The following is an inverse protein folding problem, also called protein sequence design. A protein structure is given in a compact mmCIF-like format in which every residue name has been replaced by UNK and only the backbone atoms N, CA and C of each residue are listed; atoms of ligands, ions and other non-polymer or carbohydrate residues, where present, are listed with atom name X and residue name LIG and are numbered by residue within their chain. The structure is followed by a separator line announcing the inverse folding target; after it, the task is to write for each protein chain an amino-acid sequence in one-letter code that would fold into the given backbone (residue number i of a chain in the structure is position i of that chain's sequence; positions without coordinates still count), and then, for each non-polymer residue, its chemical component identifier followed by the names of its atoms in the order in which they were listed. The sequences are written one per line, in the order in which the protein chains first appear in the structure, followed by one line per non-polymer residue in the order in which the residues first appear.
data_IF_696352661744
#
_entry.id   IF_696352661744
#
_cell.length_a   1.000
_cell.length_b   1.000
_cell.length_c   1.000
_cell.angle_alpha   90.00
_cell.angle_beta   90.00
_cell.angle_gamma   90.00
#
_symmetry.space_group_name_H-M   'P 1'
#
loop_
_entity.id
_entity.type
_entity.pdbx_description
1 polymer ?
#
# COMPACT_ATOMS: atom_id res chain seq x y z
N UNK A 1 -14.46 11.67 6.39
CA UNK A 1 -12.81 11.05 6.56
C UNK A 1 -11.66 12.02 6.90
N UNK A 2 -10.34 11.57 7.46
CA UNK A 2 -9.51 11.66 7.57
C UNK A 2 -8.44 11.21 7.14
N UNK A 3 -7.50 11.82 6.29
CA UNK A 3 -6.64 10.84 5.63
C UNK A 3 -4.88 11.30 6.70
N UNK A 4 -4.74 10.32 7.14
CA UNK A 4 -3.58 10.09 8.19
C UNK A 4 -2.25 9.75 7.59
N UNK A 5 -1.22 10.19 7.30
CA UNK A 5 0.18 9.67 6.47
C UNK A 5 1.00 8.69 7.52
N UNK A 6 1.07 7.61 7.38
CA UNK A 6 1.87 6.66 7.56
C UNK A 6 3.21 7.11 7.23
N UNK A 7 4.30 7.10 8.23
CA UNK A 7 5.52 8.06 7.90
C UNK A 7 6.63 6.87 8.47
N UNK A 8 8.05 6.88 8.05
CA UNK A 8 9.03 6.44 9.40
C UNK A 8 9.19 4.89 8.64
N UNK A 9 8.46 4.40 7.35
CA UNK A 9 8.75 3.40 6.87
C UNK A 9 9.95 3.25 5.74
N UNK A 10 9.59 3.87 4.88
CA UNK A 10 10.08 4.21 3.89
C UNK A 10 10.42 5.37 3.21
N UNK A 11 11.20 6.27 2.17
CA UNK A 11 10.63 6.85 1.52
C UNK A 11 10.46 6.44 -0.37
N UNK A 12 9.61 7.34 -0.65
CA UNK A 12 9.36 6.42 -2.22
C UNK A 12 9.84 6.83 -3.22
N UNK A 13 10.65 6.07 -3.88
CA UNK A 13 11.41 6.70 -5.55
C UNK A 13 10.76 7.37 -6.30
N UNK A 14 10.75 8.44 -6.39
CA UNK A 14 10.12 9.36 -7.24
C UNK A 14 10.84 9.39 -8.99
N UNK A 15 11.30 8.34 -9.19
CA UNK A 15 11.70 8.27 -10.44
C UNK A 15 10.80 7.47 -11.00
N UNK A 16 11.30 5.78 -10.07
CA UNK A 16 10.68 4.62 -11.21
C UNK A 16 10.14 3.53 -9.62
N UNK A 17 8.98 3.68 -9.27
CA UNK A 17 8.70 3.22 -8.32
C UNK A 17 8.00 1.45 -8.40
N UNK A 18 7.86 1.39 -9.94
CA UNK A 18 7.46 0.13 -9.95
C UNK A 18 6.73 -0.81 -9.08
N UNK A 19 5.62 -0.47 -8.93
CA UNK A 19 4.53 -0.99 -7.56
C UNK A 19 3.97 -2.36 -8.50
N UNK A 20 4.45 -3.15 -8.57
CA UNK A 20 4.23 -4.76 -8.57
C UNK A 20 3.18 -5.45 -7.19
N UNK A 21 2.13 -5.85 -8.03
CA UNK A 21 0.92 -6.51 -7.09
C UNK A 21 0.72 -8.09 -7.66
N UNK A 22 0.60 -8.96 -6.14
CA UNK A 22 0.36 -10.32 -6.36
C UNK A 22 -0.83 -10.29 -5.37
N UNK A 23 -1.74 -10.97 -5.82
CA UNK A 23 -2.98 -11.63 -4.79
C UNK A 23 -3.53 -12.96 -5.20
N UNK A 24 -4.01 -13.43 -4.32
CA UNK A 24 -5.18 -14.39 -4.54
C UNK A 24 -6.11 -13.83 -3.73
N UNK A 25 -6.91 -15.12 -3.62
CA UNK A 25 -8.83 -14.97 -2.32
C UNK A 25 -8.02 -14.54 -1.30
N UNK A 26 -6.62 -14.87 -0.39
CA UNK A 26 -6.07 -14.82 0.65
C UNK A 26 -5.33 -13.88 1.17
N UNK A 27 -4.25 -13.40 0.05
CA UNK A 27 -3.36 -13.26 0.36
C UNK A 27 -2.97 -11.81 -0.64
N UNK A 28 -2.48 -10.73 -0.76
CA UNK A 28 -2.42 -9.29 -1.22
C UNK A 28 -1.05 -9.03 -1.03
N UNK A 29 -0.19 -8.76 -1.86
CA UNK A 29 0.74 -8.27 -1.74
C UNK A 29 1.21 -7.07 -2.78
N UNK A 30 2.41 -6.05 -2.51
CA UNK A 30 2.69 -5.06 -2.91
C UNK A 30 4.04 -4.91 -2.97
N UNK A 31 4.90 -5.17 -3.83
CA UNK A 31 6.47 -4.29 -4.09
C UNK A 31 6.60 -3.55 -4.12
N UNK A 32 7.82 -2.22 -4.33
CA UNK A 32 8.30 -0.97 -5.17
C UNK A 32 9.73 -1.04 -4.23
N UNK A 33 9.84 0.12 -5.40
CA UNK A 33 11.14 0.25 -5.31
C UNK A 33 11.26 1.57 -3.99
N UNK A 34 11.81 2.17 -3.16
CA UNK A 34 11.62 3.17 -2.25
C UNK A 34 13.54 2.75 -1.68
N UNK A 35 13.57 4.31 -1.10
CA UNK A 35 14.99 4.38 -0.26
C UNK A 35 14.32 4.20 1.25
N UNK A 36 15.56 3.58 1.89
CA UNK A 36 15.45 3.43 3.24
C UNK A 36 15.57 4.85 3.78
N UNK A 37 14.98 5.32 5.14
CA UNK A 37 15.15 6.37 5.54
C UNK A 37 16.44 6.41 6.41
N UNK A 38 16.96 6.88 5.26
CA UNK A 38 18.70 7.71 5.80
C UNK A 38 18.17 7.90 7.50
N UNK A 39 18.59 8.05 8.87
CA UNK A 39 18.39 9.29 9.99
C UNK A 39 19.65 10.02 9.43
N UNK A 40 18.53 11.14 9.00
CA UNK A 40 18.84 12.67 8.59
C UNK A 40 19.48 13.35 9.44
N UNK A 41 21.35 13.03 8.97
CA UNK A 41 22.34 13.51 9.62
C UNK A 41 23.94 13.30 8.93
N UNK A 42 23.71 13.55 7.51
CA UNK A 42 24.93 13.31 6.25
C UNK A 42 24.53 13.95 5.36
N UNK A 43 25.26 14.72 5.28
CA UNK A 43 25.31 15.23 3.84
C UNK A 43 25.95 14.32 2.58
N UNK A 44 25.18 13.83 2.40
CA UNK A 44 25.82 12.66 1.17
C UNK A 44 25.91 13.42 -0.29
N UNK A 45 26.94 13.54 -0.59
CA UNK A 45 27.74 14.22 -1.85
C UNK A 45 26.89 12.89 -3.04
N UNK A 46 25.87 13.43 -3.61
CA UNK A 46 24.77 13.05 -4.67
C UNK A 46 25.91 12.19 -5.62
N UNK A 47 26.65 11.20 -5.40
CA UNK A 47 27.27 10.04 -6.18
C UNK A 47 27.18 9.01 -5.83
N UNK A 48 26.65 8.16 -4.94
CA UNK A 48 26.05 7.01 -4.53
C UNK A 48 24.37 7.10 -5.67
N UNK A 49 24.76 6.44 -6.80
CA UNK A 49 23.87 5.49 -7.48
C UNK A 49 23.68 4.45 -6.20
N UNK A 50 21.78 4.20 -6.09
CA UNK A 50 21.80 2.90 -5.68
C UNK A 50 21.71 2.41 -4.22
N UNK A 51 21.13 3.60 -3.27
CA UNK A 51 20.74 2.79 -2.07
C UNK A 51 19.06 2.57 -2.15
N UNK A 52 18.20 2.59 -3.39
CA UNK A 52 17.14 2.39 -3.46
C UNK A 52 16.97 0.68 -3.08
N UNK A 53 15.85 0.42 -2.12
CA UNK A 53 15.69 -1.29 -1.32
C UNK A 53 14.34 -1.40 -2.18
N UNK A 54 14.38 -2.72 -1.73
CA UNK A 54 12.65 -3.05 -2.38
C UNK A 54 12.17 -3.09 -1.19
N UNK A 55 10.77 -2.31 -0.87
CA UNK A 55 9.60 -2.48 0.02
C UNK A 55 8.54 -3.85 -0.59
N UNK A 56 8.12 -4.52 0.44
CA UNK A 56 7.06 -5.47 0.41
C UNK A 56 6.22 -5.35 1.43
N UNK A 57 5.15 -4.72 0.83
CA UNK A 57 3.97 -4.91 2.02
C UNK A 57 3.31 -5.82 1.90
N UNK A 58 2.88 -6.74 2.54
CA UNK A 58 1.80 -7.84 2.72
C UNK A 58 0.43 -7.92 3.41
N UNK A 59 -0.16 -7.25 2.85
CA UNK A 59 -1.65 -6.82 3.46
C UNK A 59 -2.43 -7.71 4.49
N UNK A 60 -2.65 -7.62 5.57
CA UNK A 60 -3.46 -8.94 6.43
C UNK A 60 -5.23 -8.91 6.19
N UNK A 61 -5.64 -9.75 5.62
CA UNK A 61 -7.25 -9.97 5.91
C UNK A 61 -7.64 -9.24 5.20
N UNK A 62 -7.36 -8.81 3.97
CA UNK A 62 -7.83 -7.84 2.76
C UNK A 62 -9.43 -8.16 2.38
N UNK A 63 -9.79 -7.34 2.35
CA UNK A 63 -11.50 -7.45 1.44
C UNK A 63 -11.47 -6.93 0.01
N UNK A 64 -10.67 -5.96 -0.65
CA UNK A 64 -10.74 -5.30 -1.73
C UNK A 64 -9.43 -4.48 -1.85
N UNK A 65 -9.10 -4.50 -2.92
CA UNK A 65 -8.02 -3.67 -3.73
C UNK A 65 -8.32 -2.87 -4.71
N UNK A 66 -8.03 -1.66 -5.28
CA UNK A 66 -7.65 -1.12 -6.37
C UNK A 66 -6.10 -0.46 -6.86
N UNK A 67 -6.31 -0.74 -8.05
CA UNK A 67 -4.75 -0.16 -8.59
C UNK A 67 -4.90 0.67 -9.92
N UNK A 68 -4.32 1.54 -10.50
CA UNK A 68 -4.46 2.51 -11.55
C UNK A 68 -4.52 4.05 -11.27
N UNK A 69 -4.79 4.44 -12.40
CA UNK A 69 -4.92 6.30 -12.26
C UNK A 69 -5.75 6.76 -10.87
N UNK A 70 -4.98 7.77 -10.43
CA UNK A 70 -4.36 8.57 -10.94
C UNK A 70 -3.01 8.55 -10.90
N UNK A 71 -2.25 9.03 -11.51
CA UNK A 71 -0.52 9.21 -11.35
C UNK A 71 -0.49 10.43 -10.60
N UNK A 72 0.86 11.13 -10.27
CA UNK A 72 1.33 12.03 -9.50
C UNK A 72 0.68 13.57 -10.59
N UNK A 73 0.37 13.38 -11.47
CA UNK A 73 0.33 14.74 -12.37
C UNK A 73 -0.61 15.03 -11.90
N UNK A 74 -1.82 14.24 -11.77
CA UNK A 74 -3.28 14.17 -11.31
C UNK A 74 -3.86 13.90 -10.61
N UNK A 75 -2.87 13.91 -9.73
CA UNK A 75 -3.49 13.60 -7.85
C UNK A 75 -4.65 14.68 -7.62
N UNK A 76 -4.12 15.48 -8.14
CA UNK A 76 -5.16 16.96 -7.82
C UNK A 76 -6.44 16.92 -8.09
N UNK A 77 -6.89 15.96 -9.18
CA UNK A 77 -8.06 15.62 -9.39
C UNK A 77 -9.10 14.81 -8.50
N UNK A 78 -8.16 14.16 -7.94
CA UNK A 78 -8.92 12.68 -6.47
C UNK A 78 -9.44 13.17 -5.85
N UNK A 79 -10.71 13.02 -4.79
CA UNK A 79 -11.47 13.03 -4.38
C UNK A 79 -10.77 13.59 -2.99
N UNK A 80 -9.86 12.63 -2.48
CA UNK A 80 -9.14 12.99 -1.55
C UNK A 80 -7.99 13.91 -1.56
N UNK A 81 -7.71 14.84 -2.79
CA UNK A 81 -7.00 15.65 -2.45
C UNK A 81 -7.34 16.78 -1.31
N UNK A 82 -8.72 16.94 -1.31
CA UNK A 82 -9.47 17.86 -0.39
C UNK A 82 -8.97 17.68 0.82
N UNK A 83 -8.28 16.51 1.13
CA UNK A 83 -8.17 16.11 2.63
C UNK A 83 -6.52 15.89 3.04
N UNK A 84 -5.60 16.67 1.94
CA UNK A 84 -4.06 16.72 2.24
C UNK A 84 -3.26 15.64 1.16
N UNK A 85 -3.80 15.07 0.13
CA UNK A 85 -3.59 13.80 -0.21
C UNK A 85 -2.28 14.04 -1.14
N UNK A 86 -1.33 13.37 -1.25
CA UNK A 86 0.35 13.94 -2.32
C UNK A 86 0.43 12.91 -3.09
N UNK A 87 1.31 13.03 -3.95
CA UNK A 87 2.28 12.00 -4.50
C UNK A 87 3.45 11.15 -3.92
N UNK A 88 3.46 10.58 -4.11
CA UNK A 88 5.03 9.12 -3.46
C UNK A 88 4.77 9.34 -1.62
N UNK A 89 3.79 9.04 -1.16
CA UNK A 89 3.28 8.99 -0.29
C UNK A 89 2.06 7.86 0.71
N UNK A 90 2.39 6.94 1.74
CA UNK A 90 1.02 6.24 2.07
C UNK A 90 0.47 6.93 2.98
N UNK A 91 -0.98 6.41 3.50
CA UNK A 91 -2.18 7.34 4.09
C UNK A 91 -2.96 5.93 4.58
N UNK A 92 -3.52 6.16 5.87
CA UNK A 92 -4.74 5.48 6.77
C UNK A 92 -5.58 6.54 5.90
N UNK A 93 -6.70 6.24 5.21
CA UNK A 93 -8.19 6.75 5.26
C UNK A 93 -9.06 6.65 6.49
N UNK A 94 -9.30 7.49 7.42
CA UNK A 94 -10.17 7.25 8.56
C UNK A 94 -11.29 7.67 8.06
N UNK A 95 -12.55 6.92 8.74
CA UNK A 95 -13.83 7.12 8.39
C UNK A 95 -14.19 6.89 7.31
N UNK A 96 -13.77 6.01 6.13
CA UNK A 96 -14.03 5.56 4.69
C UNK A 96 -15.00 5.44 4.34
N UNK A 97 -15.73 5.95 3.41
CA UNK A 97 -16.86 5.57 2.85
C UNK A 97 -17.08 4.82 2.08
N UNK A 98 -15.64 4.03 1.49
CA UNK A 98 -15.59 2.89 0.71
C UNK A 98 -15.53 1.83 1.91
N UNK A 99 -15.43 1.85 3.42
CA UNK A 99 -15.56 0.99 3.97
C UNK A 99 -17.44 0.52 4.78
N UNK A 100 -17.76 2.07 4.95
CA UNK A 100 -18.65 2.01 5.06
C UNK A 100 -19.76 1.14 4.06
N UNK A 101 -19.60 1.53 2.23
CA UNK A 101 -20.18 0.73 1.20
C UNK A 101 -19.92 -0.34 1.25
N UNK A 102 -18.76 -1.03 1.47
CA UNK A 102 -18.83 -2.51 1.55
C UNK A 102 -19.60 -2.89 2.66
N UNK A 103 -19.32 -2.45 4.08
CA UNK A 103 -20.06 -2.94 4.87
C UNK A 103 -21.74 -3.15 4.83
N UNK A 104 -22.60 -1.95 3.92
CA UNK A 104 -23.50 -2.13 3.95
C UNK A 104 -24.16 -3.40 3.26
N UNK A 105 -23.00 -3.31 1.78
CA UNK A 105 -23.32 -4.55 0.99
C UNK A 105 -23.66 -5.98 1.68
N UNK A 106 -22.41 -6.03 2.54
CA UNK A 106 -22.24 -7.36 3.54
C UNK A 106 -23.56 -7.44 4.29
N UNK A 107 -24.34 -6.31 4.81
CA UNK A 107 -25.25 -6.70 6.34
C UNK A 107 -26.36 -7.44 5.53
N UNK A 108 -26.13 -8.01 4.35
CA UNK A 108 -27.58 -9.15 4.07
C UNK A 108 -27.15 -10.63 4.25
N UNK A 109 -25.84 -11.00 4.82
CA UNK A 109 -25.24 -12.07 5.15
C UNK A 109 -25.49 -12.50 6.58
N UNK A 110 -25.90 -13.61 6.34
CA UNK A 110 -26.59 -14.41 7.65
C UNK A 110 -25.62 -14.32 9.28
N UNK A 111 -24.49 -14.30 8.70
CA UNK A 111 -23.64 -14.14 9.97
C UNK A 111 -22.95 -12.56 10.16
N UNK A 112 -23.54 -11.72 9.49
CA UNK A 112 -23.00 -10.55 9.54
C UNK A 112 -22.94 -10.18 11.01
N UNK A 113 -21.83 -9.49 11.17
CA UNK A 113 -21.31 -8.96 12.81
C UNK A 113 -20.23 -7.16 12.41
N UNK A 114 -20.74 -6.28 12.88
CA UNK A 114 -20.63 -4.76 12.75
C UNK A 114 -19.37 -5.01 13.45
N UNK A 115 -19.04 -5.83 14.58
CA UNK A 115 -17.82 -5.45 15.45
C UNK A 115 -16.58 -5.85 14.61
N UNK A 116 -16.85 -6.88 13.74
CA UNK A 116 -15.40 -7.22 12.89
C UNK A 116 -14.83 -6.48 12.07
N UNK A 117 -16.04 -5.50 11.30
CA UNK A 117 -15.89 -4.05 10.48
C UNK A 117 -15.03 -3.18 11.22
N UNK A 118 -14.94 -2.93 12.59
CA UNK A 118 -14.19 -2.22 13.39
C UNK A 118 -12.48 -2.23 13.07
N UNK A 119 -11.91 -3.60 12.16
CA UNK A 119 -11.03 -3.89 12.16
C UNK A 119 -10.14 -3.52 11.50
N UNK A 120 -11.34 -3.01 10.14
CA UNK A 120 -10.58 -2.91 8.56
C UNK A 120 -10.20 -1.43 8.42
N UNK A 121 -8.89 -0.74 7.78
CA UNK A 121 -8.57 0.26 7.58
C UNK A 121 -8.81 0.33 6.15
N UNK A 122 -8.16 1.66 5.65
CA UNK A 122 -8.58 1.92 4.42
C UNK A 122 -7.19 2.28 3.91
N UNK A 123 -6.18 2.12 3.50
CA UNK A 123 -4.72 2.32 3.38
C UNK A 123 -4.93 2.84 1.88
N UNK A 124 -4.23 3.90 1.44
CA UNK A 124 -3.40 4.12 0.36
C UNK A 124 -2.22 4.46 -0.28
N UNK A 125 -1.72 3.93 -1.00
CA UNK A 125 -0.22 4.50 -1.72
C UNK A 125 -0.37 4.88 -2.77
N UNK A 126 0.59 6.07 -3.14
CA UNK A 126 0.43 6.93 -4.52
C UNK A 126 1.73 6.94 -4.29
N UNK A 127 2.16 6.98 -6.04
CA UNK A 127 3.15 6.83 -7.36
C UNK A 127 3.54 7.40 -7.92
N UNK A 128 4.35 7.41 -9.07
CA UNK A 128 4.52 8.48 -9.60
C UNK A 128 3.25 8.43 -10.81
N UNK A 129 2.94 6.70 -11.62
CA UNK A 129 2.09 6.92 -12.62
C UNK A 129 0.93 6.51 -12.39
N UNK A 130 0.83 5.79 -10.71
CA UNK A 130 -0.75 4.66 -10.28
C UNK A 130 -0.62 5.10 -8.99
N UNK A 131 -2.14 4.72 -8.22
CA UNK A 131 -1.94 4.50 -6.73
C UNK A 131 -2.62 2.71 -6.57
N UNK A 132 -2.33 2.46 -5.20
CA UNK A 132 -3.15 1.87 -4.88
C UNK A 132 -3.72 1.86 -3.56
N UNK A 133 -5.49 1.08 -3.58
CA UNK A 133 -6.03 1.48 -2.22
C UNK A 133 -6.42 -0.14 -2.39
N UNK A 134 -5.96 -0.42 -0.73
CA UNK A 134 -6.70 -1.82 -0.33
C UNK A 134 -7.59 -1.40 1.20
N UNK A 135 -8.56 -2.23 1.32
CA UNK A 135 -9.32 -2.70 2.84
C UNK A 135 -8.78 -3.59 3.15
N UNK A 136 -8.23 -3.69 4.21
CA UNK A 136 -7.68 -4.78 5.11
C UNK A 136 -7.26 -4.52 6.67
N UNK A 137 -7.06 -5.69 7.85
CA UNK A 137 -7.14 -5.36 8.58
C UNK A 137 -5.52 -4.60 9.16
N UNK A 138 -4.46 -5.40 8.74
CA UNK A 138 -3.28 -4.24 9.24
C UNK A 138 -2.75 -4.88 7.94
N UNK A 139 -1.01 -4.84 8.30
CA UNK A 139 0.01 -4.74 6.90
C UNK A 139 1.21 -5.33 7.88
N UNK A 140 2.68 -5.69 6.86
CA UNK A 140 3.99 -6.51 7.33
C UNK A 140 4.38 -5.62 5.91
N UNK A 141 5.88 -4.76 6.51
CA UNK A 141 6.74 -4.60 6.04
C UNK A 141 7.64 -5.17 5.69
N UNK A 142 8.09 -5.72 4.41
CA UNK A 142 9.79 -6.45 4.69
C UNK A 142 10.59 -5.30 3.65
N UNK A 143 11.83 -5.07 4.33
CA UNK A 143 12.50 -4.21 3.32
C UNK A 143 13.58 -5.84 3.07
N UNK A 144 13.97 -5.49 1.65
CA UNK A 144 14.76 -6.92 0.71
C UNK A 144 15.84 -6.22 -0.03
N UNK A 145 16.89 -6.58 0.03
CA UNK A 145 18.36 -6.15 -0.83
C UNK A 145 18.36 -7.15 -2.12
N UNK A 146 17.03 -7.18 -2.56
CA UNK A 146 17.05 -8.60 -3.76
C UNK A 146 16.41 -7.54 -4.84
N UNK A 147 16.28 -7.92 -6.58
CA UNK A 147 15.61 -7.49 -7.33
C UNK A 147 13.97 -7.91 -7.52
N UNK A 148 13.89 -6.50 -7.83
CA UNK A 148 11.82 -6.36 -7.60
C UNK A 148 11.50 -8.26 -8.38
N UNK A 149 12.11 -8.27 -9.58
CA UNK A 149 11.83 -10.22 -10.21
C UNK A 149 11.63 -11.02 -8.79
N UNK A 150 12.99 -10.92 -8.21
CA UNK A 150 13.04 -11.98 -7.14
C UNK A 150 11.90 -11.76 -5.80
N UNK A 151 11.79 -10.65 -5.69
CA UNK A 151 10.98 -10.39 -4.70
C UNK A 151 9.74 -10.63 -5.14
N UNK A 152 9.06 -10.87 -6.40
CA UNK A 152 7.88 -10.98 -6.70
C UNK A 152 7.77 -12.76 -7.17
N UNK A 153 9.13 -13.35 -7.30
CA UNK A 153 9.14 -14.86 -6.88
C UNK A 153 8.84 -15.03 -5.64
N UNK A 154 9.61 -14.13 -4.63
CA UNK A 154 9.43 -14.78 -2.94
C UNK A 154 7.64 -14.67 -3.05
N UNK A 155 6.72 -13.63 -3.03
CA UNK A 155 5.42 -13.40 -2.95
C UNK A 155 5.01 -14.39 -4.03
N UNK A 156 4.82 -14.71 -4.56
CA UNK A 156 4.64 -16.04 -5.75
C UNK A 156 4.79 -17.39 -4.94
N UNK A 157 5.99 -17.39 -4.47
CA UNK A 157 5.55 -18.73 -3.71
C UNK A 157 5.18 -18.63 -2.00
N UNK A 158 4.83 -17.42 -1.86
CA UNK A 158 3.74 -17.42 -0.38
C UNK A 158 2.22 -17.66 -0.86
N UNK A 159 1.95 -17.62 -1.94
CA UNK A 159 0.69 -17.26 -2.75
C UNK A 159 0.84 -19.28 -2.73
N UNK A 160 1.57 -19.28 -3.15
CA UNK A 160 1.64 -21.02 -3.34
C UNK A 160 1.14 -21.91 -2.22
N UNK A 161 1.66 -21.79 -1.40
CA UNK A 161 1.30 -22.32 -0.03
C UNK A 161 0.05 -22.30 0.33
N UNK A 162 -0.71 -23.46 -0.02
CA UNK A 162 -1.87 -23.98 0.41
C UNK A 162 -1.55 -24.21 1.81
N UNK A 163 -1.96 -23.60 2.98
CA UNK A 163 -2.53 -24.07 3.98
C UNK A 163 -3.88 -25.45 4.16
N UNK A 164 -2.88 -26.56 3.83
CA UNK A 164 -4.18 -27.64 4.14
C UNK A 164 -4.43 -27.78 5.52
#
# INVERSE_FOLDING_TARGET
MELVEIKGLFEMDFGSPSPTILSNDNELFIAFYADKQSSYNIPQERNTIYDTGIFALKFKVFLKYTFGLPGDETIQGHPYSKLGMKSYSFYELRNSDLIKSLQDIEKIHPNYNPEKWKMYKHYILTFHDNMFECIAQDFEIREENISLYNQATVMLNELSVKHF
#
